data_IF_423148288000
#
_entry.id   IF_423148288000
#
_cell.length_a   1.000
_cell.length_b   1.000
_cell.length_c   1.000
_cell.angle_alpha   90.00
_cell.angle_beta   90.00
_cell.angle_gamma   90.00
#
_symmetry.space_group_name_H-M   'P 1'
#
loop_
_entity.id
_entity.type
_entity.pdbx_description
1 polymer ?
#
# COMPACT_ATOMS: atom_id res chain seq x y z
N UNK A 1 47.95 7.24 -24.66
CA UNK A 1 47.14 6.28 -23.57
C UNK A 1 46.17 6.50 -23.26
N UNK A 2 45.16 6.01 -23.75
CA UNK A 2 43.93 6.13 -23.31
C UNK A 2 43.86 5.56 -22.24
N UNK A 3 43.15 6.50 -20.59
CA UNK A 3 43.41 5.61 -19.54
C UNK A 3 41.65 5.00 -19.55
N UNK A 4 41.30 3.80 -19.81
CA UNK A 4 40.10 3.04 -19.68
C UNK A 4 39.99 2.58 -18.34
N UNK A 5 38.68 4.05 -18.27
CA UNK A 5 37.60 4.19 -17.11
C UNK A 5 36.94 2.81 -16.94
N UNK A 6 37.28 1.74 -16.04
CA UNK A 6 36.85 0.99 -15.63
C UNK A 6 35.53 0.56 -15.07
N UNK A 7 34.31 0.19 -16.01
CA UNK A 7 33.00 0.61 -15.34
C UNK A 7 33.44 -0.53 -14.31
N UNK A 8 32.28 0.43 -13.05
CA UNK A 8 31.64 0.22 -11.78
C UNK A 8 31.12 -1.71 -11.93
N UNK A 9 31.96 -2.42 -11.12
CA UNK A 9 31.50 -4.03 -11.30
C UNK A 9 29.97 -3.72 -11.13
N UNK A 10 29.12 -4.54 -11.80
CA UNK A 10 27.55 -4.51 -11.80
C UNK A 10 26.98 -5.49 -10.55
N UNK A 11 26.76 -4.96 -9.83
CA UNK A 11 26.49 -5.28 -8.42
C UNK A 11 25.34 -6.38 -8.14
N UNK A 12 25.33 -7.76 -8.52
CA UNK A 12 24.87 -8.95 -8.16
C UNK A 12 23.98 -8.94 -6.91
N UNK A 13 23.21 -7.49 -6.31
CA UNK A 13 22.73 -8.20 -4.92
C UNK A 13 21.61 -9.05 -5.35
N UNK A 14 21.50 -10.34 -4.38
CA UNK A 14 20.22 -11.30 -4.49
C UNK A 14 18.88 -10.31 -4.50
N UNK A 15 18.03 -9.94 -5.41
CA UNK A 15 16.78 -9.75 -4.81
C UNK A 15 15.94 -10.54 -4.49
N UNK A 16 14.89 -9.74 -3.74
CA UNK A 16 14.17 -11.18 -2.75
C UNK A 16 13.48 -11.36 -4.13
N UNK A 17 12.36 -12.55 -4.04
CA UNK A 17 11.63 -13.46 -4.93
C UNK A 17 10.45 -13.41 -4.41
N UNK A 18 10.50 -13.58 -2.81
CA UNK A 18 9.39 -13.76 -2.23
C UNK A 18 9.08 -13.23 -1.07
N UNK A 19 7.29 -12.98 -0.26
CA UNK A 19 7.75 -12.38 0.98
C UNK A 19 8.45 -12.71 1.88
N UNK A 20 8.61 -13.67 2.07
CA UNK A 20 9.79 -14.25 3.32
C UNK A 20 11.12 -13.76 3.04
N UNK A 21 11.55 -13.55 1.97
CA UNK A 21 12.90 -13.01 1.48
C UNK A 21 12.80 -11.81 1.86
N UNK A 22 11.78 -10.93 1.22
CA UNK A 22 11.63 -9.33 1.32
C UNK A 22 11.94 -9.19 2.79
N UNK A 23 11.01 -10.21 3.49
CA UNK A 23 10.61 -9.83 5.01
C UNK A 23 12.34 -10.18 5.86
N UNK A 24 12.68 -11.23 5.36
CA UNK A 24 14.33 -11.44 6.15
C UNK A 24 15.19 -10.04 5.87
N UNK A 25 15.29 -9.49 4.44
CA UNK A 25 16.29 -8.36 4.61
C UNK A 25 15.65 -7.47 5.15
N UNK A 26 14.13 -6.98 5.18
CA UNK A 26 13.98 -5.94 5.82
C UNK A 26 14.55 -6.07 7.64
N UNK A 27 14.58 -7.38 8.11
CA UNK A 27 14.73 -7.28 9.24
C UNK A 27 16.09 -7.59 9.81
N UNK A 28 16.77 -7.63 8.76
CA UNK A 28 18.35 -7.34 8.91
C UNK A 28 19.30 -6.96 8.33
N UNK A 29 18.82 -5.53 8.05
CA UNK A 29 19.40 -4.29 7.66
C UNK A 29 20.97 -4.18 7.29
N UNK A 30 21.38 -5.36 8.05
CA UNK A 30 22.75 -5.29 8.01
C UNK A 30 23.18 -6.17 6.88
N UNK A 31 22.82 -6.76 6.06
CA UNK A 31 22.84 -7.08 4.64
C UNK A 31 22.76 -6.03 3.28
N UNK A 32 22.89 -4.45 3.97
CA UNK A 32 22.51 -3.81 2.81
C UNK A 32 23.27 -2.78 3.44
N UNK A 33 24.12 -1.96 2.73
CA UNK A 33 25.06 -0.84 2.78
C UNK A 33 24.82 0.27 3.43
N UNK A 34 24.89 0.03 4.85
CA UNK A 34 25.26 0.84 5.95
C UNK A 34 24.68 1.38 6.92
N UNK A 35 23.90 0.95 7.78
CA UNK A 35 23.12 1.58 9.07
C UNK A 35 23.79 3.59 9.66
N UNK A 36 24.11 4.09 8.06
CA UNK A 36 24.28 5.43 8.59
C UNK A 36 22.54 6.37 8.29
N UNK A 37 22.53 7.10 9.17
CA UNK A 37 21.31 7.77 9.55
C UNK A 37 21.62 9.60 8.80
N UNK A 38 22.85 9.81 8.19
CA UNK A 38 23.06 10.89 7.38
C UNK A 38 23.77 10.42 6.20
N UNK A 39 23.96 10.84 5.19
CA UNK A 39 24.73 11.27 3.54
C UNK A 39 25.97 11.01 4.08
N UNK A 40 26.07 12.45 5.21
CA UNK A 40 28.22 12.14 5.25
C UNK A 40 28.56 11.06 6.03
N UNK A 41 28.04 10.28 7.17
CA UNK A 41 28.05 9.06 7.70
C UNK A 41 28.23 8.26 6.40
N UNK A 42 27.22 7.72 5.48
CA UNK A 42 27.57 7.13 4.35
C UNK A 42 28.54 6.79 3.63
N UNK A 43 28.85 8.23 3.32
CA UNK A 43 30.40 8.69 2.78
C UNK A 43 31.39 8.13 3.14
N UNK A 44 31.63 8.40 4.63
CA UNK A 44 32.61 7.87 5.50
C UNK A 44 32.71 6.41 5.22
N UNK A 45 31.73 6.12 5.76
CA UNK A 45 31.39 4.63 5.60
C UNK A 45 31.65 4.02 4.59
N UNK A 46 31.44 4.36 3.10
CA UNK A 46 31.70 3.72 1.87
C UNK A 46 33.09 4.02 1.75
N UNK A 47 33.87 4.69 2.13
CA UNK A 47 35.21 4.81 2.07
C UNK A 47 35.74 5.88 1.06
N UNK A 48 34.38 6.67 0.72
CA UNK A 48 34.61 7.88 -0.66
C UNK A 48 35.26 9.08 0.37
N UNK A 49 35.19 9.46 1.67
CA UNK A 49 35.70 10.17 2.82
C UNK A 49 36.04 9.81 3.74
N UNK A 50 36.74 11.05 4.56
CA UNK A 50 37.37 10.44 5.48
C UNK A 50 36.46 11.27 6.66
N UNK A 51 36.35 10.68 8.06
CA UNK A 51 35.85 11.77 9.43
C UNK A 51 36.30 13.02 9.17
N UNK A 52 37.58 13.49 9.14
CA UNK A 52 38.10 14.49 8.84
C UNK A 52 37.83 15.62 7.60
N UNK A 53 37.55 15.02 6.76
CA UNK A 53 37.07 15.67 5.48
C UNK A 53 35.45 15.90 5.47
N UNK A 54 34.57 15.30 6.18
CA UNK A 54 33.15 15.05 6.64
C UNK A 54 33.04 16.51 8.04
N UNK A 55 34.27 16.52 8.94
CA UNK A 55 33.89 17.60 9.57
C UNK A 55 34.33 19.10 9.04
N UNK A 56 35.25 18.93 8.34
CA UNK A 56 35.76 20.12 7.59
C UNK A 56 34.72 20.96 6.59
N UNK A 57 34.16 19.51 5.64
CA UNK A 57 32.81 20.02 5.04
C UNK A 57 31.90 20.80 5.54
N UNK A 58 31.30 19.78 6.66
CA UNK A 58 30.57 20.35 7.52
C UNK A 58 30.06 21.78 8.13
N UNK A 59 31.77 22.10 8.50
CA UNK A 59 32.38 23.09 9.36
C UNK A 59 31.94 24.68 7.97
N UNK A 60 32.19 24.34 6.84
CA UNK A 60 32.16 25.26 5.59
C UNK A 60 31.10 25.44 5.73
N UNK A 61 29.86 24.40 5.47
CA UNK A 61 28.78 24.49 5.29
C UNK A 61 27.84 25.52 5.98
N UNK A 62 28.26 25.24 7.44
CA UNK A 62 27.63 25.97 8.20
C UNK A 62 28.34 27.66 8.10
N UNK A 63 29.07 27.93 7.99
CA UNK A 63 29.93 29.33 8.32
C UNK A 63 29.42 30.05 6.85
N UNK A 64 28.86 29.18 5.98
CA UNK A 64 28.12 29.29 4.75
C UNK A 64 26.62 30.23 4.68
N UNK A 65 26.01 29.09 6.04
CA UNK A 65 24.63 29.44 6.01
C UNK A 65 24.70 30.83 7.19
N UNK A 66 25.54 31.23 7.91
CA UNK A 66 25.85 32.18 8.54
C UNK A 66 25.45 33.57 7.50
N UNK A 67 26.01 33.35 6.40
CA UNK A 67 26.00 34.18 5.41
C UNK A 67 24.54 34.32 4.27
N UNK A 68 24.18 33.76 4.61
CA UNK A 68 22.89 33.26 3.75
C UNK A 68 23.03 32.35 2.87
N UNK A 69 24.03 31.59 2.62
CA UNK A 69 24.30 30.60 0.98
C UNK A 69 23.76 29.08 1.93
N UNK A 70 22.98 28.68 1.52
CA UNK A 70 22.82 27.41 1.58
C UNK A 70 22.77 26.30 0.05
N UNK A 71 23.83 25.28 0.51
CA UNK A 71 24.38 24.57 -0.17
C UNK A 71 23.58 23.32 0.20
N UNK A 72 23.70 21.75 -0.49
CA UNK A 72 23.38 20.55 -0.27
C UNK A 72 25.10 20.48 -0.21
N UNK A 73 25.10 19.32 0.98
CA UNK A 73 26.79 19.01 1.55
C UNK A 73 27.65 18.42 0.39
N UNK A 74 26.66 17.04 0.14
CA UNK A 74 27.65 16.13 -1.66
C UNK A 74 27.96 17.28 -2.35
N UNK A 75 27.12 18.43 -3.19
CA UNK A 75 27.38 19.40 -3.81
C UNK A 75 29.07 20.17 -3.58
N UNK A 76 28.57 20.73 -2.73
CA UNK A 76 29.89 21.32 -2.27
C UNK A 76 31.14 20.93 -1.69
N UNK A 77 30.97 19.34 -1.67
CA UNK A 77 31.87 18.60 -1.65
C UNK A 77 32.69 17.99 -2.66
N UNK A 78 31.85 18.00 -3.67
CA UNK A 78 32.40 17.95 -5.35
C UNK A 78 32.59 19.36 -6.07
N UNK A 79 32.40 20.09 -5.53
CA UNK A 79 32.59 21.40 -5.95
C UNK A 79 34.10 21.67 -5.63
N UNK A 80 34.83 21.25 -4.36
CA UNK A 80 35.92 21.31 -3.60
C UNK A 80 36.46 20.41 -4.27
N UNK A 81 36.78 19.17 -4.95
CA UNK A 81 37.30 18.20 -5.21
C UNK A 81 37.49 17.09 -4.15
N UNK A 82 36.45 17.10 -3.18
CA UNK A 82 36.52 16.36 -2.14
C UNK A 82 36.18 14.42 -2.56
N UNK A 83 35.25 14.68 -3.50
CA UNK A 83 34.85 13.25 -4.14
C UNK A 83 34.10 13.96 -5.80
N UNK A 84 33.81 12.56 -6.43
CA UNK A 84 33.71 12.81 -7.80
C UNK A 84 31.91 12.57 -7.73
N UNK A 85 30.89 13.45 -8.67
CA UNK A 85 29.67 13.44 -8.74
C UNK A 85 29.35 12.05 -9.30
N UNK A 86 29.70 11.08 -10.20
CA UNK A 86 29.75 9.44 -9.80
C UNK A 86 29.94 9.25 -8.47
N UNK A 87 30.94 9.65 -7.96
CA UNK A 87 31.05 8.45 -6.24
C UNK A 87 29.93 9.19 -5.49
N UNK A 88 29.60 10.49 -5.65
CA UNK A 88 28.26 11.21 -4.82
C UNK A 88 27.01 10.18 -5.23
N UNK A 89 26.91 9.78 -6.27
CA UNK A 89 25.77 9.14 -7.31
C UNK A 89 25.76 8.03 -6.66
N UNK A 90 26.81 6.82 -6.30
CA UNK A 90 26.59 5.72 -6.09
C UNK A 90 26.92 5.63 -4.77
N UNK A 91 27.55 6.37 -4.11
CA UNK A 91 27.07 6.61 -2.39
C UNK A 91 25.83 6.97 -1.88
N UNK A 92 25.10 7.59 -2.70
CA UNK A 92 23.45 8.22 -2.31
C UNK A 92 22.91 6.77 -3.01
N UNK A 93 22.80 6.25 -4.11
CA UNK A 93 22.27 4.73 -4.55
C UNK A 93 22.44 3.93 -3.26
N UNK A 94 23.79 3.57 -2.50
CA UNK A 94 24.07 2.60 -1.55
C UNK A 94 23.49 3.00 -0.23
N UNK A 95 23.27 4.25 0.17
CA UNK A 95 22.95 4.62 1.22
C UNK A 95 21.83 4.80 1.31
N UNK A 96 21.08 5.58 0.10
CA UNK A 96 19.38 4.71 -0.14
C UNK A 96 19.45 3.46 -0.30
N UNK A 97 20.39 2.98 0.18
CA UNK A 97 20.40 1.63 -0.93
C UNK A 97 18.99 0.48 0.01
N UNK A 98 18.21 -0.46 -0.42
CA UNK A 98 17.74 -1.57 0.28
C UNK A 98 16.10 -1.13 -0.02
N UNK A 99 15.59 -0.52 -1.59
CA UNK A 99 14.32 -0.18 -1.59
C UNK A 99 14.37 -0.26 -2.92
N UNK A 100 15.59 -0.54 -4.22
CA UNK A 100 15.11 -0.74 -5.48
C UNK A 100 14.76 -2.22 -5.59
N UNK A 101 13.96 -2.29 -5.97
CA UNK A 101 13.51 -4.05 -6.28
C UNK A 101 12.92 -4.27 -7.54
N UNK A 102 13.25 -5.06 -8.43
CA UNK A 102 12.59 -5.14 -9.76
C UNK A 102 11.74 -6.49 -9.50
N UNK A 103 10.35 -5.91 -9.42
CA UNK A 103 9.26 -6.74 -9.16
C UNK A 103 9.17 -8.01 -10.56
N UNK A 104 10.06 -8.36 -11.42
CA UNK A 104 10.12 -9.24 -12.75
C UNK A 104 10.03 -10.14 -12.21
N UNK A 105 11.03 -11.13 -11.22
CA UNK A 105 10.58 -12.21 -10.81
C UNK A 105 9.87 -12.38 -9.51
N UNK A 106 9.24 -11.33 -8.29
CA UNK A 106 8.82 -11.58 -7.43
C UNK A 106 7.25 -11.79 -7.32
N UNK A 107 7.17 -12.61 -6.52
CA UNK A 107 5.97 -13.43 -6.35
C UNK A 107 4.92 -12.64 -4.97
N UNK A 108 3.99 -11.50 -5.31
CA UNK A 108 3.06 -11.02 -4.60
C UNK A 108 2.04 -11.87 -3.77
N UNK A 109 1.88 -11.10 -2.74
CA UNK A 109 1.44 -11.73 -1.55
C UNK A 109 -0.26 -11.11 -1.97
N UNK A 110 -1.18 -12.08 -2.37
CA UNK A 110 -2.73 -11.35 -2.89
C UNK A 110 -3.19 -10.59 -1.87
N UNK A 111 -3.14 -10.86 -0.70
CA UNK A 111 -3.49 -10.12 0.42
C UNK A 111 -3.08 -8.79 0.59
N UNK A 112 -1.97 -8.70 0.45
CA UNK A 112 -1.37 -7.20 0.11
C UNK A 112 -1.72 -6.69 -0.93
N UNK A 113 -1.63 -7.18 -1.83
CA UNK A 113 -2.20 -6.71 -3.12
C UNK A 113 -3.38 -5.95 -3.13
N UNK A 114 -4.66 -6.84 -2.38
CA UNK A 114 -5.85 -6.34 -2.31
C UNK A 114 -5.83 -5.13 -1.49
N UNK A 115 -5.06 -4.90 -0.60
CA UNK A 115 -5.26 -3.71 0.04
C UNK A 115 -5.47 -2.02 -0.18
N UNK A 116 -4.72 -2.34 -1.63
CA UNK A 116 -4.76 -1.25 -2.87
C UNK A 116 -5.51 -1.76 -3.80
N UNK A 117 -6.97 -0.46 -3.90
CA UNK A 117 -7.01 -0.90 -5.51
C UNK A 117 -6.70 -0.65 -6.20
N UNK A 118 -6.95 -1.50 -7.44
CA UNK A 118 -6.17 -1.50 -8.86
C UNK A 118 -6.10 0.35 -9.31
N UNK A 119 -7.35 0.68 -9.65
CA UNK A 119 -7.26 2.30 -10.12
C UNK A 119 -5.91 3.44 -9.33
N UNK A 120 -6.43 2.96 -7.78
CA UNK A 120 -5.12 3.56 -7.06
C UNK A 120 -3.37 3.11 -7.25
N UNK A 121 -3.51 1.94 -7.53
CA UNK A 121 -2.24 1.43 -7.68
C UNK A 121 -1.91 2.11 -8.90
N UNK A 122 -2.30 1.81 -10.32
CA UNK A 122 -2.06 2.44 -11.20
C UNK A 122 -2.16 4.11 -11.29
N UNK A 123 -2.98 5.21 -10.95
CA UNK A 123 -2.61 6.12 -10.42
C UNK A 123 -1.26 6.71 -9.99
N UNK A 124 -1.06 6.22 -8.60
CA UNK A 124 -0.30 6.41 -7.75
C UNK A 124 1.08 5.93 -8.16
N UNK A 125 1.20 5.17 -9.06
CA UNK A 125 1.99 3.94 -9.32
C UNK A 125 2.58 3.60 -8.11
N UNK A 126 1.51 2.54 -7.80
CA UNK A 126 1.93 1.78 -6.67
C UNK A 126 1.94 0.54 -6.59
N UNK A 127 2.63 -0.19 -5.46
CA UNK A 127 2.62 -1.80 -5.89
C UNK A 127 2.65 -2.43 -4.51
N UNK A 128 1.99 -2.92 -3.82
CA UNK A 128 1.52 -3.42 -2.46
C UNK A 128 2.72 -5.31 -2.87
N UNK A 129 3.42 -5.54 -1.79
CA UNK A 129 4.23 -6.59 -1.96
C UNK A 129 4.50 -7.93 -1.28
N UNK A 130 3.80 -7.14 0.28
CA UNK A 130 3.49 -7.56 1.38
C UNK A 130 3.13 -6.80 2.64
N UNK A 131 2.12 -7.98 3.16
CA UNK A 131 2.09 -7.01 4.65
C UNK A 131 2.36 -8.24 5.81
N UNK A 132 2.61 -8.00 6.94
CA UNK A 132 3.26 -8.10 8.06
C UNK A 132 2.64 -7.75 9.54
N UNK A 133 1.80 -8.61 10.08
CA UNK A 133 0.92 -7.77 11.18
C UNK A 133 0.20 -6.48 10.78
N UNK A 134 1.22 -5.05 11.40
CA UNK A 134 0.60 -3.69 11.45
C UNK A 134 1.08 -2.91 9.83
N UNK A 135 2.67 -3.96 9.44
CA UNK A 135 3.01 -3.16 8.04
C UNK A 135 2.38 -3.93 6.80
N UNK A 136 2.61 -3.11 6.09
CA UNK A 136 2.55 -2.93 4.76
C UNK A 136 3.64 -2.52 4.01
N UNK A 137 4.58 -3.05 3.24
CA UNK A 137 4.98 -3.01 2.42
C UNK A 137 5.03 -2.53 0.99
N UNK A 138 5.26 -1.47 0.42
CA UNK A 138 4.91 -0.70 -0.93
C UNK A 138 5.97 -0.59 -1.93
N UNK A 139 6.14 -1.28 -3.59
CA UNK A 139 6.82 -0.94 -4.29
C UNK A 139 6.45 0.20 -4.69
N UNK A 140 7.13 1.97 -4.78
CA UNK A 140 6.68 3.16 -5.33
C UNK A 140 7.55 3.83 -6.37
N UNK A 141 7.75 4.26 -7.22
CA UNK A 141 8.59 5.43 -7.93
C UNK A 141 9.11 6.26 -6.74
N UNK A 142 8.42 6.86 -6.28
CA UNK A 142 9.37 7.97 -5.33
C UNK A 142 9.22 7.41 -3.54
N UNK A 143 10.08 6.55 -2.73
CA UNK A 143 9.63 6.73 -1.77
C UNK A 143 9.58 7.46 -0.18
N UNK A 144 10.08 8.88 -1.19
CA UNK A 144 10.13 10.03 -0.50
C UNK A 144 8.78 10.77 -0.17
N UNK A 145 7.81 10.56 -1.18
CA UNK A 145 6.49 11.55 -1.89
C UNK A 145 5.91 11.13 -0.16
N UNK A 146 5.61 11.95 0.91
CA UNK A 146 5.07 12.01 2.39
C UNK A 146 4.23 12.12 1.95
N UNK A 147 3.10 12.96 1.30
CA UNK A 147 1.86 12.93 0.87
C UNK A 147 0.79 11.41 -0.13
N UNK A 148 1.76 10.94 -0.91
CA UNK A 148 1.10 9.77 -0.73
C UNK A 148 1.28 8.39 0.15
N UNK A 149 2.34 8.56 1.09
CA UNK A 149 2.51 7.61 2.12
C UNK A 149 1.57 8.13 3.35
N UNK A 150 1.10 9.04 3.43
CA UNK A 150 -0.17 9.86 4.55
C UNK A 150 -1.32 8.95 3.70
N UNK A 151 -1.59 9.10 2.71
CA UNK A 151 -2.43 8.75 1.96
C UNK A 151 -3.01 6.91 1.77
N UNK A 152 -2.31 6.57 1.74
CA UNK A 152 -1.91 4.96 1.68
C UNK A 152 -1.64 4.37 3.17
N UNK A 153 -1.38 5.12 4.04
CA UNK A 153 -1.92 4.91 5.87
C UNK A 153 -2.89 5.01 5.92
N UNK A 154 -3.76 5.94 5.49
CA UNK A 154 -4.97 6.46 5.93
C UNK A 154 -5.77 5.28 5.24
N UNK A 155 -6.00 4.96 3.92
CA UNK A 155 -6.37 4.00 2.81
C UNK A 155 -6.14 2.62 3.44
N UNK A 156 -5.06 2.02 3.85
CA UNK A 156 -4.90 0.51 4.68
C UNK A 156 -4.70 0.47 5.85
N UNK A 157 -4.76 1.76 6.53
CA UNK A 157 -4.68 1.55 7.98
C UNK A 157 -3.73 0.54 8.41
N UNK A 158 -2.86 0.97 7.73
CA UNK A 158 -1.67 -0.44 8.05
C UNK A 158 -0.04 1.24 8.33
N UNK A 159 1.02 0.94 8.89
CA UNK A 159 2.31 1.54 8.74
C UNK A 159 2.67 1.06 7.35
N UNK A 160 3.37 2.09 6.53
CA UNK A 160 3.85 1.77 5.61
C UNK A 160 5.46 1.95 5.30
N UNK A 161 6.09 1.05 4.77
CA UNK A 161 7.59 0.83 4.36
C UNK A 161 7.78 0.69 3.28
N UNK A 162 8.04 1.87 2.90
CA UNK A 162 7.89 2.32 0.87
C UNK A 162 9.17 1.42 0.20
N UNK A 163 9.32 0.76 -0.58
CA UNK A 163 10.16 0.48 -1.44
C UNK A 163 9.92 0.91 -2.78
N UNK A 164 11.43 1.25 -3.28
CA UNK A 164 11.66 1.59 -4.83
C UNK A 164 11.78 1.26 -5.87
N UNK A 165 10.73 1.01 -6.77
CA UNK A 165 10.81 0.52 -8.22
C UNK A 165 12.17 0.82 -8.69
N UNK A 166 12.46 -0.25 -9.13
CA UNK A 166 13.36 -0.53 -10.64
C UNK A 166 13.40 0.36 -11.89
N UNK A 167 13.60 1.53 -12.96
CA UNK A 167 13.14 2.05 -13.36
C UNK A 167 12.18 1.47 -14.68
N UNK A 168 11.27 1.60 -14.57
CA UNK A 168 10.88 1.08 -15.96
C UNK A 168 9.89 -0.49 -15.41
N UNK A 169 10.00 -0.67 -14.47
CA UNK A 169 9.21 -2.24 -13.89
C UNK A 169 8.16 -2.21 -12.99
N UNK A 170 8.02 -0.74 -12.98
CA UNK A 170 6.47 -1.05 -11.83
C UNK A 170 5.32 -1.15 -12.49
N UNK A 171 4.80 -0.30 -13.75
CA UNK A 171 3.74 -0.39 -14.83
C UNK A 171 3.72 -1.56 -15.43
N UNK A 172 4.50 -2.67 -15.65
CA UNK A 172 4.41 -3.95 -15.99
C UNK A 172 3.39 -5.08 -14.81
N UNK A 173 4.87 -4.87 -13.39
CA UNK A 173 4.29 -5.34 -12.57
C UNK A 173 2.75 -5.07 -11.87
N UNK A 174 2.27 -4.02 -11.65
CA UNK A 174 0.99 -3.56 -11.75
C UNK A 174 -0.26 -4.46 -12.35
N UNK A 175 0.38 -4.05 -13.31
CA UNK A 175 -0.39 -5.01 -14.31
C UNK A 175 -0.43 -6.53 -14.23
N UNK A 176 0.56 -6.92 -13.74
CA UNK A 176 0.89 -8.78 -13.82
C UNK A 176 0.20 -8.66 -12.24
N UNK A 177 0.11 -8.14 -11.42
CA UNK A 177 -0.43 -8.36 -10.28
C UNK A 177 -1.64 -8.34 -10.11
N UNK A 178 -2.15 -7.52 -10.81
CA UNK A 178 -4.03 -7.15 -10.73
C UNK A 178 -4.44 -8.08 -12.07
N UNK A 179 -3.76 -8.94 -12.92
CA UNK A 179 -3.91 -9.56 -13.71
C UNK A 179 -4.43 -11.04 -13.13
N UNK A 180 -4.21 -11.48 -12.13
CA UNK A 180 -3.70 -12.53 -11.42
C UNK A 180 -4.93 -12.63 -10.68
N UNK A 181 -5.20 -11.67 -9.31
CA UNK A 181 -6.22 -11.31 -8.71
C UNK A 181 -7.08 -10.93 -10.62
N UNK A 182 -8.44 -11.15 -10.91
CA UNK A 182 -9.23 -10.98 -11.08
C UNK A 182 -9.65 -9.64 -10.40
N UNK A 183 -9.87 -8.25 -11.38
CA UNK A 183 -10.27 -6.77 -11.18
C UNK A 183 -11.05 -6.93 -9.90
N UNK A 184 -11.37 -6.16 -8.84
CA UNK A 184 -12.10 -6.33 -7.57
C UNK A 184 -13.55 -6.60 -8.07
N UNK A 185 -14.01 -6.37 -9.38
CA UNK A 185 -15.30 -6.59 -9.83
C UNK A 185 -15.33 -8.07 -10.13
N UNK A 186 -14.28 -8.77 -9.63
CA UNK A 186 -14.44 -10.42 -9.94
C UNK A 186 -14.19 -11.05 -8.66
N UNK A 187 -13.05 -10.50 -7.85
CA UNK A 187 -12.95 -11.18 -6.10
C UNK A 187 -14.81 -10.96 -5.95
N UNK A 188 -15.39 -10.30 -6.41
CA UNK A 188 -16.86 -10.20 -6.23
C UNK A 188 -17.11 -11.65 -7.06
N UNK A 189 -16.80 -11.92 -8.39
CA UNK A 189 -17.39 -12.77 -8.97
C UNK A 189 -16.94 -14.19 -8.50
N UNK A 190 -15.60 -14.74 -7.88
CA UNK A 190 -15.08 -15.58 -7.02
C UNK A 190 -15.94 -16.23 -5.97
N UNK A 191 -16.60 -15.57 -5.54
CA UNK A 191 -17.51 -15.60 -4.61
C UNK A 191 -18.74 -16.08 -5.08
N UNK A 192 -18.98 -15.89 -6.60
CA UNK A 192 -20.15 -15.89 -6.95
C UNK A 192 -20.08 -17.74 -7.86
N UNK A 193 -19.59 -18.36 -7.86
CA UNK A 193 -20.35 -19.81 -7.00
C UNK A 193 -21.06 -20.04 -5.79
N UNK A 194 -21.25 -19.21 -5.35
CA UNK A 194 -22.30 -19.08 -4.34
C UNK A 194 -22.87 -17.41 -4.04
N UNK A 195 -23.40 -17.51 -5.19
CA UNK A 195 -24.44 -16.07 -5.50
C UNK A 195 -25.81 -16.64 -4.97
N UNK A 196 -25.69 -16.75 -3.55
CA UNK A 196 -26.69 -16.49 -2.17
C UNK A 196 -27.64 -15.13 -2.66
N UNK A 197 -28.97 -15.30 -3.11
CA UNK A 197 -29.58 -13.89 -3.13
C UNK A 197 -29.52 -12.65 -1.97
N UNK A 198 -29.66 -11.76 -1.81
CA UNK A 198 -29.61 -10.39 -0.76
C UNK A 198 -30.93 -11.28 -0.10
N UNK A 199 -31.66 -12.21 -0.38
CA UNK A 199 -32.60 -12.14 0.28
C UNK A 199 -31.94 -13.65 1.27
N UNK A 200 -31.30 -14.20 0.91
CA UNK A 200 -30.70 -15.82 1.38
C UNK A 200 -29.83 -15.03 2.21
N UNK A 201 -28.77 -14.22 2.42
CA UNK A 201 -27.88 -13.38 3.06
C UNK A 201 -28.23 -12.61 4.01
N UNK A 202 -29.87 -12.10 3.93
CA UNK A 202 -30.63 -11.01 4.72
C UNK A 202 -31.15 -12.29 5.99
N UNK A 203 -31.63 -13.54 5.30
CA UNK A 203 -32.06 -14.67 6.30
C UNK A 203 -31.30 -15.35 6.57
N UNK A 204 -29.76 -15.53 6.71
CA UNK A 204 -28.91 -16.15 7.13
C UNK A 204 -28.50 -14.95 8.71
N UNK A 205 -28.46 -13.80 8.00
CA UNK A 205 -27.84 -12.90 9.11
C UNK A 205 -28.50 -12.60 10.31
N UNK A 206 -30.19 -12.87 10.26
CA UNK A 206 -31.36 -13.22 11.18
C UNK A 206 -30.65 -14.21 12.00
N UNK A 207 -30.86 -15.35 11.37
CA UNK A 207 -30.54 -16.44 12.12
C UNK A 207 -29.41 -17.28 12.73
N UNK A 208 -28.50 -16.75 12.15
CA UNK A 208 -27.30 -16.47 13.02
C UNK A 208 -27.11 -15.92 14.28
N UNK A 209 -28.08 -15.39 14.97
CA UNK A 209 -28.44 -14.22 15.91
C UNK A 209 -29.75 -14.88 16.90
N UNK A 210 -30.21 -15.93 16.72
CA UNK A 210 -31.58 -16.81 17.80
C UNK A 210 -30.54 -17.75 18.41
N UNK A 211 -29.11 -17.87 18.60
CA UNK A 211 -28.46 -18.88 19.22
C UNK A 211 -27.74 -18.14 20.32
N UNK A 212 -27.76 -16.76 20.67
CA UNK A 212 -26.23 -16.57 21.54
C UNK A 212 -27.65 -15.55 22.77
N UNK A 213 -28.27 -16.08 23.84
CA UNK A 213 -28.03 -15.76 25.22
C UNK A 213 -26.81 -15.69 25.82
N UNK A 214 -25.66 -14.61 25.37
CA UNK A 214 -24.79 -14.22 26.50
C UNK A 214 -23.72 -13.29 25.52
N UNK A 215 -22.91 -12.39 26.29
CA UNK A 215 -22.07 -11.28 25.82
C UNK A 215 -20.91 -11.53 25.48
N UNK A 216 -20.55 -10.48 24.53
CA UNK A 216 -19.05 -9.72 24.71
C UNK A 216 -18.37 -10.72 23.30
N UNK A 217 -17.80 -9.87 22.07
CA UNK A 217 -16.50 -9.24 21.97
C UNK A 217 -16.37 -10.10 20.03
N UNK A 218 -16.91 -11.45 19.90
CA UNK A 218 -16.34 -11.57 18.57
C UNK A 218 -17.44 -12.19 17.48
N UNK A 219 -19.00 -11.84 17.78
CA UNK A 219 -19.70 -11.91 17.01
C UNK A 219 -19.73 -10.47 16.09
N UNK A 220 -19.27 -9.32 16.28
CA UNK A 220 -19.03 -8.43 15.18
C UNK A 220 -18.26 -8.94 14.09
N UNK A 221 -17.34 -9.44 13.96
CA UNK A 221 -16.33 -9.61 12.61
C UNK A 221 -17.00 -10.53 11.57
N UNK A 222 -18.08 -11.54 11.98
CA UNK A 222 -18.60 -12.18 11.03
C UNK A 222 -20.14 -11.82 10.79
N UNK A 223 -20.73 -10.88 11.77
CA UNK A 223 -22.01 -10.08 11.01
C UNK A 223 -21.17 -9.47 10.37
N UNK A 224 -20.70 -8.67 10.29
CA UNK A 224 -19.87 -7.57 9.52
C UNK A 224 -19.26 -8.06 8.27
N UNK A 225 -18.90 -9.13 8.04
CA UNK A 225 -18.58 -9.94 6.89
C UNK A 225 -19.74 -9.91 6.20
N UNK A 226 -20.54 -10.77 6.96
CA UNK A 226 -21.90 -11.33 6.07
C UNK A 226 -22.91 -9.82 5.12
N UNK A 227 -22.50 -8.95 6.71
CA UNK A 227 -23.21 -7.60 5.61
C UNK A 227 -22.74 -7.01 4.84
N UNK A 228 -21.25 -6.97 4.99
CA UNK A 228 -20.47 -6.64 3.34
C UNK A 228 -20.97 -7.58 2.28
N UNK A 229 -21.42 -8.83 2.52
CA UNK A 229 -21.61 -9.40 1.13
C UNK A 229 -23.11 -9.31 1.20
N UNK A 230 -23.83 -8.95 1.91
CA UNK A 230 -25.37 -8.50 1.58
C UNK A 230 -25.24 -6.91 0.89
N UNK A 231 -24.47 -6.34 1.12
CA UNK A 231 -24.88 -4.68 0.57
C UNK A 231 -24.09 -4.85 -0.80
N UNK A 232 -23.00 -5.68 -1.09
CA UNK A 232 -22.29 -5.73 -2.20
C UNK A 232 -23.48 -6.24 -3.31
N UNK A 233 -24.09 -7.95 -2.81
CA UNK A 233 -25.63 -8.16 -3.46
C UNK A 233 -26.50 -7.79 -3.90
N UNK A 234 -26.79 -6.67 -2.77
CA UNK A 234 -27.81 -5.92 -2.92
C UNK A 234 -27.68 -4.86 -4.20
N UNK A 235 -26.06 -3.91 -4.23
CA UNK A 235 -25.60 -3.26 -5.42
C UNK A 235 -26.03 -4.04 -6.81
N UNK A 236 -25.67 -5.15 -6.66
CA UNK A 236 -25.46 -6.02 -8.03
C UNK A 236 -26.74 -6.16 -8.62
N UNK A 237 -27.61 -6.84 -7.13
CA UNK A 237 -29.20 -6.84 -7.79
C UNK A 237 -29.90 -5.78 -8.14
N UNK A 238 -29.40 -4.55 -7.57
CA UNK A 238 -30.22 -2.86 -8.36
C UNK A 238 -29.67 -2.84 -9.82
N UNK A 239 -28.33 -3.12 -10.02
CA UNK A 239 -27.71 -2.80 -11.15
C UNK A 239 -28.61 -4.10 -12.00
N UNK A 240 -28.56 -4.99 -11.84
CA UNK A 240 -28.95 -6.13 -12.91
C UNK A 240 -30.63 -5.94 -12.97
N UNK A 241 -31.15 -5.49 -12.28
CA UNK A 241 -32.78 -4.68 -12.22
C UNK A 241 -32.73 -3.19 -12.84
N UNK A 242 -31.59 -2.64 -13.04
CA UNK A 242 -31.53 -1.49 -13.95
C UNK A 242 -32.34 -0.33 -12.92
N UNK A 243 -31.99 -0.49 -11.55
CA UNK A 243 -32.56 0.64 -10.75
C UNK A 243 -31.54 1.83 -10.92
N UNK A 244 -32.56 2.99 -10.87
CA UNK A 244 -31.77 4.36 -10.64
C UNK A 244 -31.52 4.75 -9.03
N UNK A 245 -31.75 4.52 -8.45
CA UNK A 245 -31.54 4.39 -6.97
C UNK A 245 -31.99 3.31 -5.79
N UNK A 246 -31.13 3.22 -4.91
CA UNK A 246 -31.08 2.22 -3.60
C UNK A 246 -31.87 3.07 -2.73
N UNK A 247 -32.76 3.06 -2.28
CA UNK A 247 -33.33 3.66 -1.09
C UNK A 247 -33.06 2.51 0.35
N UNK A 248 -32.51 3.25 1.39
CA UNK A 248 -31.98 2.43 2.77
C UNK A 248 -32.89 3.31 3.98
N UNK A 249 -33.61 2.62 4.20
CA UNK A 249 -34.76 3.60 5.62
C UNK A 249 -34.23 2.75 6.66
N UNK A 250 -34.04 3.80 7.91
CA UNK A 250 -33.33 3.04 9.02
C UNK A 250 -34.37 4.49 9.78
N UNK A 251 -35.69 3.57 10.37
CA UNK A 251 -36.08 4.14 11.17
C UNK A 251 -36.24 3.90 12.58
N UNK A 252 -36.58 4.61 13.43
CA UNK A 252 -36.11 3.91 15.06
C UNK A 252 -36.67 2.98 15.56
N UNK A 253 -35.89 2.16 16.14
CA UNK A 253 -36.14 0.41 16.36
C UNK A 253 -38.03 0.48 17.34
N UNK A 254 -38.92 -0.20 17.17
CA UNK A 254 -38.71 -2.12 16.97
C UNK A 254 -38.58 -1.74 15.23
N UNK A 255 -38.81 -0.79 14.26
CA UNK A 255 -38.66 -0.61 12.85
C UNK A 255 -38.13 -1.76 12.41
N UNK A 256 -37.78 -2.42 11.55
CA UNK A 256 -36.98 -3.20 10.54
C UNK A 256 -36.39 -1.88 9.68
N UNK A 257 -35.31 -1.87 9.31
CA UNK A 257 -34.49 -1.48 7.99
C UNK A 257 -34.71 -2.12 6.55
N UNK A 258 -35.69 -1.00 5.93
CA UNK A 258 -36.38 -1.25 4.42
C UNK A 258 -35.62 -0.81 3.72
N UNK A 259 -35.25 -1.93 2.70
CA UNK A 259 -34.98 -1.26 1.05
C UNK A 259 -35.69 -1.31 -0.10
N UNK A 260 -35.49 0.13 -0.49
CA UNK A 260 -36.19 -0.25 -2.20
C UNK A 260 -35.56 0.81 -3.16
N UNK A 261 -35.89 -0.30 -4.04
CA UNK A 261 -35.15 0.24 -5.47
C UNK A 261 -36.03 1.13 -6.59
N UNK A 262 -35.75 2.28 -7.14
CA UNK A 262 -36.27 3.19 -7.87
C UNK A 262 -35.81 2.31 -9.25
N UNK A 263 -37.48 1.52 -9.55
CA UNK A 263 -37.32 1.38 -10.96
C UNK A 263 -38.17 1.49 -11.99
N UNK A 264 -37.80 2.47 -12.86
CA UNK A 264 -38.86 3.05 -14.16
C UNK A 264 -39.42 4.10 -13.19
N UNK A 265 -39.15 4.80 -12.51
CA UNK A 265 -39.61 5.93 -11.46
C UNK A 265 -40.69 5.81 -10.07
N UNK A 266 -40.75 4.44 -10.01
CA UNK A 266 -41.35 3.79 -8.92
C UNK A 266 -40.68 3.03 -7.54
N UNK A 267 -40.85 3.52 -6.63
CA UNK A 267 -40.30 2.63 -5.30
C UNK A 267 -40.70 1.59 -4.62
N UNK A 268 -39.99 0.29 -5.34
CA UNK A 268 -40.57 -0.88 -4.85
C UNK A 268 -39.46 -1.25 -3.98
N UNK A 269 -40.34 -1.97 -2.96
CA UNK A 269 -39.72 -2.75 -1.59
C UNK A 269 -39.06 -4.00 -2.59
N UNK A 270 -37.51 -4.28 -1.82
CA UNK A 270 -36.60 -4.95 -2.29
C UNK A 270 -36.46 -5.92 -1.06
N UNK A 271 -35.95 -5.58 0.10
CA UNK A 271 -35.82 -6.40 1.16
C UNK A 271 -35.95 -5.96 2.76
N UNK A 272 -36.16 -6.70 3.78
CA UNK A 272 -36.49 -5.76 5.27
C UNK A 272 -35.72 -6.42 5.89
N UNK A 273 -34.79 -6.01 6.94
CA UNK A 273 -33.59 -6.37 7.67
C UNK A 273 -34.14 -5.72 9.05
N UNK A 274 -33.52 -6.85 9.90
CA UNK A 274 -33.69 -6.27 11.61
C UNK A 274 -33.48 -5.24 12.15
N UNK A 275 -33.90 -4.02 13.27
CA UNK A 275 -33.55 -2.66 13.43
C UNK A 275 -31.83 -2.92 13.94
N UNK A 276 -32.35 -4.09 14.76
CA UNK A 276 -30.55 -3.94 15.26
C UNK A 276 -29.29 -3.93 14.30
N UNK A 277 -29.01 -4.44 13.16
CA UNK A 277 -28.43 -4.13 11.92
C UNK A 277 -28.74 -2.74 11.05
N UNK A 278 -29.28 -1.48 11.76
CA UNK A 278 -29.00 -0.53 11.30
C UNK A 278 -27.95 0.59 11.45
N UNK A 279 -26.88 0.45 12.30
CA UNK A 279 -25.75 1.16 12.58
C UNK A 279 -24.64 1.20 11.92
N UNK A 280 -24.89 -0.91 12.21
CA UNK A 280 -23.56 -1.52 10.85
C UNK A 280 -23.72 -1.51 9.81
N UNK A 281 -25.44 -1.32 9.08
CA UNK A 281 -25.33 -1.18 7.70
C UNK A 281 -25.17 0.56 7.39
N UNK A 282 -25.33 2.00 8.31
CA UNK A 282 -25.14 3.01 7.97
C UNK A 282 -23.68 3.22 8.05
N UNK A 283 -22.89 2.56 8.29
CA UNK A 283 -21.55 2.72 9.07
C UNK A 283 -20.79 1.97 7.86
N UNK A 284 -21.28 1.36 6.71
CA UNK A 284 -20.57 0.79 5.66
C UNK A 284 -21.26 1.38 4.40
N UNK A 285 -21.54 2.47 4.12
CA UNK A 285 -22.80 2.99 3.40
C UNK A 285 -21.84 4.49 3.23
#
# INVERSE_FOLDING_TARGET
>A
MTDTAAAPPASHYPQPRTPDQLWALLQNPQSTAHGARHLGEALVKSGVISNEQLKAALLAQFEERKIGIYRQLGQQMVDKGMLTEPQLRHVIAGWLGNRVLDPGQFVFDPEAVAMVPHHVAEREAVLPLMQHEDLLVVLMADPLDKRLLDELRFMTQRRIVPVLAAPGTLAPAIARAYERQPPAEVAAKRKADNHAAARDLALDLQTASDVSNEPEVDVVSESDNTLVRLLNSLIEEAIAQKASDIHIETEAPPKKVRVRFRLDGELVRYLEIESRFRYALVARI
#
